data_IF_180355164649
#
_entry.id   IF_180355164649
#
_cell.length_a   1.000
_cell.length_b   1.000
_cell.length_c   1.000
_cell.angle_alpha   90.00
_cell.angle_beta   90.00
_cell.angle_gamma   90.00
#
_symmetry.space_group_name_H-M   'P 1'
#
loop_
_entity.id
_entity.type
_entity.pdbx_description
1 polymer ?
#
# COMPACT_ATOMS: atom_id res chain seq x y z
N UNK A 1 -15.77 -26.34 -55.42
CA UNK A 1 -16.78 -26.35 -56.50
C UNK A 1 -17.90 -27.00 -55.81
N UNK A 2 -19.04 -26.10 -55.30
CA UNK A 2 -20.00 -25.97 -54.98
C UNK A 2 -19.79 -26.08 -53.63
N UNK A 3 -20.09 -25.37 -52.15
CA UNK A 3 -21.53 -24.70 -51.67
C UNK A 3 -22.17 -25.50 -50.84
N UNK A 4 -22.68 -25.48 -49.96
CA UNK A 4 -23.82 -25.01 -49.06
C UNK A 4 -23.67 -25.16 -47.63
N UNK A 5 -24.31 -23.46 -47.43
CA UNK A 5 -25.09 -23.70 -46.01
C UNK A 5 -24.86 -24.40 -44.66
N UNK A 6 -24.37 -23.11 -43.63
CA UNK A 6 -24.74 -23.24 -42.54
C UNK A 6 -26.09 -22.08 -42.18
N UNK A 7 -27.16 -22.67 -40.98
CA UNK A 7 -28.53 -22.03 -40.76
C UNK A 7 -28.53 -21.14 -39.37
N UNK A 8 -29.03 -19.85 -39.37
CA UNK A 8 -28.87 -19.45 -38.06
C UNK A 8 -30.54 -20.07 -37.58
N UNK A 9 -30.49 -20.21 -35.87
CA UNK A 9 -31.12 -20.63 -34.98
C UNK A 9 -31.42 -19.25 -34.00
N UNK A 10 -32.58 -18.54 -34.15
CA UNK A 10 -32.84 -17.38 -33.37
C UNK A 10 -33.72 -18.70 -32.37
N UNK A 11 -33.71 -18.40 -31.15
CA UNK A 11 -34.78 -18.94 -30.11
C UNK A 11 -35.54 -18.05 -29.40
N UNK A 12 -36.99 -17.58 -29.62
CA UNK A 12 -38.24 -17.08 -29.31
C UNK A 12 -39.09 -18.01 -28.37
N UNK A 13 -38.59 -17.62 -26.78
CA UNK A 13 -39.73 -18.54 -26.20
C UNK A 13 -40.77 -17.47 -25.38
N UNK A 14 -41.98 -17.96 -25.79
CA UNK A 14 -42.94 -17.40 -25.61
C UNK A 14 -43.80 -18.25 -24.80
N UNK A 15 -44.21 -17.88 -23.94
CA UNK A 15 -45.28 -18.91 -22.98
C UNK A 15 -46.83 -17.86 -22.19
N UNK A 16 -48.08 -18.84 -22.54
CA UNK A 16 -48.93 -18.62 -22.25
C UNK A 16 -49.60 -18.19 -20.99
N UNK A 17 -50.73 -17.59 -20.59
CA UNK A 17 -51.24 -16.44 -19.68
C UNK A 17 -52.82 -18.07 -19.56
N UNK A 18 -52.75 -18.57 -18.18
CA UNK A 18 -54.01 -19.37 -17.87
C UNK A 18 -54.66 -19.38 -16.91
N UNK A 19 -55.73 -19.20 -16.69
CA UNK A 19 -56.39 -18.15 -16.14
C UNK A 19 -57.89 -19.62 -15.67
N UNK A 20 -58.65 -19.31 -14.52
CA UNK A 20 -58.90 -19.12 -13.19
C UNK A 20 -59.47 -20.45 -12.58
N UNK A 21 -58.98 -20.91 -11.31
CA UNK A 21 -60.56 -20.62 -10.33
C UNK A 21 -59.48 -20.75 -8.80
N UNK A 22 -60.69 -20.51 -7.92
CA UNK A 22 -60.40 -19.60 -6.41
C UNK A 22 -60.16 -21.15 -5.47
N UNK A 23 -59.67 -20.34 -4.33
CA UNK A 23 -59.59 -20.43 -2.81
C UNK A 23 -59.53 -22.00 -2.26
N UNK A 24 -59.15 -21.89 -1.01
CA UNK A 24 -59.21 -22.49 0.08
C UNK A 24 -58.08 -21.53 1.01
N UNK A 25 -59.22 -21.06 1.73
CA UNK A 25 -58.29 -19.92 3.21
C UNK A 25 -58.13 -20.79 4.16
N UNK A 26 -56.75 -21.23 4.76
CA UNK A 26 -56.30 -21.23 6.03
C UNK A 26 -55.45 -20.43 6.73
N UNK A 27 -55.54 -19.24 7.36
CA UNK A 27 -54.80 -18.06 8.27
C UNK A 27 -53.98 -18.53 8.82
N UNK A 28 -52.56 -18.42 8.88
CA UNK A 28 -51.76 -18.28 10.00
C UNK A 28 -51.31 -16.81 9.96
N UNK A 29 -51.54 -16.46 11.13
CA UNK A 29 -50.95 -14.83 11.23
C UNK A 29 -49.07 -14.77 11.68
N UNK A 30 -48.67 -14.61 10.08
CA UNK A 30 -47.05 -14.46 10.35
C UNK A 30 -47.26 -12.55 10.79
N UNK A 31 -46.45 -12.41 11.89
CA UNK A 31 -46.06 -10.90 11.98
C UNK A 31 -45.84 -10.46 10.60
N UNK A 32 -46.17 -9.78 9.83
CA UNK A 32 -45.25 -8.74 8.85
C UNK A 32 -44.67 -7.52 9.63
N UNK A 33 -42.88 -7.95 9.78
CA UNK A 33 -42.42 -6.94 9.99
C UNK A 33 -41.99 -5.97 9.05
N UNK A 34 -42.22 -4.49 9.08
CA UNK A 34 -42.37 -3.94 7.79
C UNK A 34 -41.12 -3.34 7.38
N UNK A 35 -40.85 -3.63 6.21
CA UNK A 35 -39.83 -3.01 5.66
C UNK A 35 -39.23 -1.47 6.07
N UNK A 36 -38.32 -1.01 6.69
CA UNK A 36 -37.80 0.19 6.68
C UNK A 36 -38.10 0.94 5.73
N UNK A 37 -39.14 1.67 5.81
CA UNK A 37 -39.83 2.58 4.47
C UNK A 37 -38.50 3.81 4.65
N UNK A 38 -37.87 4.01 3.49
CA UNK A 38 -36.78 5.23 3.28
C UNK A 38 -37.65 6.42 3.54
N UNK A 39 -37.01 6.56 5.12
CA UNK A 39 -37.49 7.82 5.79
C UNK A 39 -37.44 9.29 4.87
N UNK A 40 -38.64 9.83 4.15
CA UNK A 40 -38.43 11.07 3.21
C UNK A 40 -37.45 11.87 3.78
N UNK A 41 -36.54 12.77 2.71
CA UNK A 41 -35.41 13.15 2.77
C UNK A 41 -35.73 14.74 2.47
N UNK A 42 -36.50 15.04 3.94
CA UNK A 42 -36.65 16.79 4.09
C UNK A 42 -35.15 17.16 3.69
N UNK A 43 -34.45 17.70 2.34
CA UNK A 43 -33.48 18.09 1.95
C UNK A 43 -33.33 19.70 3.14
N UNK A 44 -33.35 19.69 4.44
CA UNK A 44 -32.79 20.89 5.00
C UNK A 44 -31.84 21.44 4.69
N UNK A 45 -31.80 22.74 5.41
CA UNK A 45 -29.97 23.45 4.30
C UNK A 45 -29.70 22.94 5.26
N UNK A 46 -28.33 22.12 4.55
CA UNK A 46 -26.80 21.98 5.47
C UNK A 46 -26.28 23.48 6.37
N UNK A 47 -25.53 22.91 7.48
CA UNK A 47 -24.83 23.48 8.42
C UNK A 47 -23.76 23.49 7.11
N UNK A 48 -23.25 24.92 7.30
CA UNK A 48 -22.16 25.71 6.34
C UNK A 48 -20.99 24.64 6.71
N UNK A 49 -19.88 24.13 5.73
CA UNK A 49 -19.20 23.06 5.78
C UNK A 49 -17.93 22.76 6.51
N UNK A 50 -17.83 24.28 7.11
CA UNK A 50 -16.72 24.98 7.91
C UNK A 50 -17.36 24.48 9.37
N UNK A 51 -18.05 24.20 9.32
CA UNK A 51 -19.13 23.97 11.06
C UNK A 51 -19.34 22.62 11.31
N UNK A 52 -18.94 21.79 10.29
CA UNK A 52 -18.96 20.34 9.77
C UNK A 52 -17.92 19.92 10.91
N UNK A 53 -17.76 19.51 12.35
CA UNK A 53 -16.43 18.42 12.91
C UNK A 53 -15.61 17.76 11.59
N UNK A 54 -14.19 17.28 11.68
CA UNK A 54 -13.59 16.06 10.96
C UNK A 54 -14.23 14.74 11.44
N UNK A 55 -13.61 15.07 12.84
CA UNK A 55 -14.11 13.78 13.68
C UNK A 55 -15.23 13.22 13.41
N UNK A 56 -16.42 13.82 13.53
CA UNK A 56 -18.07 13.55 13.57
C UNK A 56 -17.85 13.27 11.72
N UNK A 57 -16.85 13.23 11.03
CA UNK A 57 -16.98 12.76 9.72
C UNK A 57 -16.46 11.16 9.84
N UNK A 58 -15.27 11.65 10.05
CA UNK A 58 -14.55 10.52 10.43
C UNK A 58 -15.04 9.29 11.40
N UNK A 59 -16.15 9.32 12.15
CA UNK A 59 -17.01 8.46 13.09
C UNK A 59 -17.99 8.05 12.29
N UNK A 60 -18.46 8.73 11.24
CA UNK A 60 -19.35 8.16 10.31
C UNK A 60 -18.92 7.45 9.25
N UNK A 61 -17.59 7.74 8.77
CA UNK A 61 -16.97 6.87 8.05
C UNK A 61 -16.01 5.76 8.11
N UNK A 62 -16.17 5.37 9.74
CA UNK A 62 -15.49 4.81 10.54
C UNK A 62 -15.62 3.42 10.18
N UNK A 63 -16.68 2.95 9.00
CA UNK A 63 -16.92 1.65 8.16
C UNK A 63 -15.62 1.17 6.94
N UNK A 64 -15.02 2.41 6.55
CA UNK A 64 -13.97 2.16 5.70
C UNK A 64 -12.43 2.33 6.42
N UNK A 65 -12.31 1.65 7.77
CA UNK A 65 -11.38 1.67 8.06
C UNK A 65 -10.32 3.03 8.57
N UNK A 66 -9.06 2.86 8.90
CA UNK A 66 -8.10 4.01 8.98
C UNK A 66 -8.24 4.83 7.62
N UNK A 67 -8.93 6.13 7.92
CA UNK A 67 -9.09 7.11 6.88
C UNK A 67 -8.90 8.45 7.91
N UNK A 68 -8.52 9.80 6.98
CA UNK A 68 -7.72 11.10 7.19
C UNK A 68 -8.88 12.20 6.84
N UNK A 69 -9.54 12.47 7.01
CA UNK A 69 -10.60 13.86 6.51
C UNK A 69 -9.95 14.96 6.36
N UNK A 70 -9.33 14.86 4.64
CA UNK A 70 -8.55 16.19 4.53
C UNK A 70 -9.40 17.55 4.25
N UNK A 71 -10.53 17.67 3.73
CA UNK A 71 -10.99 19.03 3.51
C UNK A 71 -13.16 18.56 3.63
N UNK A 72 -13.33 19.29 3.98
CA UNK A 72 -15.40 19.33 3.76
C UNK A 72 -15.55 20.21 3.09
N UNK A 73 -16.28 20.00 1.71
CA UNK A 73 -16.41 21.48 1.33
C UNK A 73 -18.36 21.10 0.81
N UNK A 74 -18.74 22.04 0.13
CA UNK A 74 -20.15 22.03 -0.05
C UNK A 74 -19.75 21.27 -1.67
N UNK A 75 -21.06 20.33 -1.55
CA UNK A 75 -21.63 19.57 -2.44
C UNK A 75 -22.35 20.78 -3.52
N UNK A 76 -21.94 20.41 -4.98
CA UNK A 76 -23.03 20.95 -6.09
C UNK A 76 -24.45 20.94 -6.40
N UNK A 77 -24.62 19.55 -5.42
CA UNK A 77 -26.07 19.06 -5.08
C UNK A 77 -26.70 19.49 -4.03
N UNK A 78 -27.34 20.14 -3.55
CA UNK A 78 -28.03 20.74 -2.54
C UNK A 78 -28.40 19.65 -1.56
N UNK A 79 -28.13 19.79 -0.32
CA UNK A 79 -28.43 18.55 0.70
C UNK A 79 -27.32 17.55 0.85
N UNK A 80 -25.64 17.67 0.26
CA UNK A 80 -24.64 16.70 0.37
C UNK A 80 -23.72 18.02 0.95
N UNK A 81 -22.44 17.33 1.33
CA UNK A 81 -21.37 17.85 1.26
C UNK A 81 -20.74 17.06 0.43
N UNK A 82 -19.52 17.80 -0.01
CA UNK A 82 -18.41 16.88 -0.99
C UNK A 82 -17.07 17.00 -0.22
N UNK A 83 -17.09 15.65 0.41
CA UNK A 83 -15.46 15.48 1.31
C UNK A 83 -14.31 14.65 0.42
N UNK A 84 -13.72 15.12 0.81
CA UNK A 84 -11.81 14.82 0.14
C UNK A 84 -11.48 14.13 1.52
N UNK A 85 -11.36 12.80 1.37
CA UNK A 85 -10.53 11.88 2.42
C UNK A 85 -9.00 11.39 1.73
N UNK A 86 -8.21 11.14 2.42
CA UNK A 86 -7.19 10.25 2.26
C UNK A 86 -7.29 8.79 2.84
N UNK A 87 -7.05 8.00 2.37
CA UNK A 87 -7.03 6.31 3.05
C UNK A 87 -5.88 5.27 1.69
N UNK A 88 -4.83 4.56 2.65
CA UNK A 88 -3.75 4.09 1.84
C UNK A 88 -2.92 5.08 1.15
N UNK A 89 -3.01 6.12 1.55
CA UNK A 89 -2.24 7.57 1.62
C UNK A 89 -2.79 7.48 -0.35
N UNK A 90 -3.93 7.42 -0.71
CA UNK A 90 -4.72 7.83 -1.90
C UNK A 90 -5.60 8.74 -1.82
N UNK A 91 -6.45 9.95 -2.33
CA UNK A 91 -7.44 10.35 -2.31
C UNK A 91 -8.69 10.13 -2.51
N UNK A 92 -9.64 9.95 -2.18
CA UNK A 92 -10.98 9.93 -2.39
C UNK A 92 -11.55 11.00 -1.76
N UNK A 93 -13.21 10.78 -2.89
CA UNK A 93 -14.09 11.84 -2.46
C UNK A 93 -15.32 10.81 -2.51
N UNK A 94 -16.34 11.62 -1.17
CA UNK A 94 -17.17 10.92 -0.73
C UNK A 94 -18.33 11.60 -0.35
N UNK A 95 -19.93 11.78 -1.07
CA UNK A 95 -20.55 12.64 -0.49
C UNK A 95 -21.46 12.01 0.45
N UNK A 96 -21.03 12.69 1.28
CA UNK A 96 -22.59 12.97 2.97
C UNK A 96 -23.25 13.48 2.88
N UNK A 97 -24.46 13.63 3.14
CA UNK A 97 -25.91 14.15 3.40
C UNK A 97 -25.48 15.26 4.78
N UNK A 98 -26.47 15.83 4.64
CA UNK A 98 -26.31 17.12 5.60
C UNK A 98 -25.74 16.26 7.26
N UNK A 99 -26.54 15.08 7.75
CA UNK A 99 -27.25 14.75 8.82
C UNK A 99 -25.76 13.44 8.92
N UNK A 100 -25.44 13.25 8.08
CA UNK A 100 -23.80 12.25 7.75
C UNK A 100 -24.45 11.36 8.31
N UNK A 101 -25.60 10.59 7.76
CA UNK A 101 -26.30 9.05 7.68
C UNK A 101 -26.14 8.73 6.24
N UNK A 102 -25.88 8.71 5.40
CA UNK A 102 -26.17 8.02 3.89
C UNK A 102 -24.96 8.89 3.38
N UNK A 103 -24.20 7.79 2.48
CA UNK A 103 -22.49 8.17 1.90
C UNK A 103 -22.84 7.69 0.49
N UNK A 104 -22.52 8.06 -0.23
CA UNK A 104 -22.29 7.57 -1.83
C UNK A 104 -20.95 8.14 -2.41
N UNK A 105 -20.83 6.81 -3.12
CA UNK A 105 -19.00 6.40 -3.35
C UNK A 105 -19.38 6.49 -4.84
N UNK A 106 -18.84 7.09 -5.46
CA UNK A 106 -18.55 6.98 -7.00
C UNK A 106 -18.74 9.00 -7.60
N UNK A 107 -18.50 8.46 -9.05
CA UNK A 107 -18.48 9.93 -9.72
C UNK A 107 -20.10 11.02 -9.44
N UNK A 108 -19.54 12.00 -9.36
CA UNK A 108 -20.41 13.17 -9.84
C UNK A 108 -20.23 13.37 -11.04
N UNK A 109 -21.29 13.62 -12.01
CA UNK A 109 -21.10 13.91 -13.60
C UNK A 109 -21.80 15.47 -13.51
N UNK A 110 -21.40 16.13 -13.62
CA UNK A 110 -22.29 17.66 -14.50
C UNK A 110 -22.57 17.07 -15.88
N UNK A 111 -23.15 17.00 -16.07
CA UNK A 111 -23.95 16.02 -17.17
C UNK A 111 -23.59 17.49 -18.44
N UNK A 112 -24.51 18.47 -18.06
CA UNK A 112 -24.41 20.01 -19.05
C UNK A 112 -22.43 20.20 -19.30
N UNK A 113 -21.42 20.14 -18.48
CA UNK A 113 -20.36 20.50 -18.66
C UNK A 113 -19.65 18.84 -19.50
N UNK A 114 -20.08 18.05 -18.95
CA UNK A 114 -20.13 16.37 -19.42
C UNK A 114 -19.04 16.06 -18.49
N UNK A 115 -18.89 17.10 -17.14
CA UNK A 115 -17.18 16.47 -16.59
C UNK A 115 -17.42 15.76 -15.35
N UNK A 116 -16.41 14.77 -14.96
CA UNK A 116 -16.43 13.88 -13.45
C UNK A 116 -15.94 14.83 -12.79
N UNK A 117 -16.76 15.47 -11.62
CA UNK A 117 -16.30 16.24 -10.53
C UNK A 117 -15.60 15.32 -9.63
N UNK A 118 -15.62 14.54 -9.67
CA UNK A 118 -15.23 14.01 -8.55
C UNK A 118 -13.54 13.21 -9.20
N UNK A 119 -13.70 13.28 -10.08
CA UNK A 119 -12.74 12.77 -10.50
C UNK A 119 -11.42 13.80 -10.91
N UNK A 120 -11.81 15.23 -11.36
CA UNK A 120 -11.31 16.58 -11.26
C UNK A 120 -10.74 16.41 -9.70
N UNK A 121 -11.49 16.54 -8.92
CA UNK A 121 -10.98 16.82 -7.14
C UNK A 121 -9.73 15.92 -7.17
N UNK A 122 -10.28 14.39 -7.24
CA UNK A 122 -9.33 13.81 -6.96
C UNK A 122 -8.02 13.56 -7.78
N UNK A 123 -7.86 14.02 -9.14
CA UNK A 123 -6.77 14.40 -9.74
C UNK A 123 -6.09 15.36 -8.98
N UNK A 124 -6.58 17.00 -9.09
CA UNK A 124 -6.23 18.21 -8.03
C UNK A 124 -5.20 17.51 -7.04
N UNK A 125 -6.11 16.84 -5.82
CA UNK A 125 -5.15 16.82 -4.43
C UNK A 125 -4.02 15.84 -4.94
N UNK A 126 -4.61 14.78 -5.83
CA UNK A 126 -2.92 13.69 -6.08
C UNK A 126 -1.86 14.43 -6.50
N UNK A 127 -1.95 15.54 -7.24
CA UNK A 127 -1.42 16.49 -8.14
C UNK A 127 -0.71 17.56 -7.13
N UNK A 128 -1.01 17.96 -5.94
CA UNK A 128 -0.67 19.21 -5.05
C UNK A 128 -0.36 18.13 -4.30
N UNK A 129 -0.42 16.62 -3.60
CA UNK A 129 0.30 15.67 -2.42
C UNK A 129 1.34 15.58 -3.76
N UNK A 130 1.83 15.47 -5.11
CA UNK A 130 2.60 15.17 -5.55
C UNK A 130 3.63 16.12 -5.39
N UNK A 131 3.20 17.91 -5.82
CA UNK A 131 3.85 18.91 -6.00
C UNK A 131 4.72 18.73 -4.42
N UNK A 132 4.30 18.60 -3.40
CA UNK A 132 4.45 19.05 -1.81
C UNK A 132 5.93 17.87 -1.86
N UNK A 133 5.44 16.71 -2.27
CA UNK A 133 6.31 16.11 -1.87
C UNK A 133 7.72 15.74 -2.83
N UNK A 134 7.46 16.50 -4.16
CA UNK A 134 8.78 16.78 -5.33
C UNK A 134 9.35 17.39 -4.10
N UNK A 135 8.81 18.77 -3.92
CA UNK A 135 9.25 19.90 -3.34
C UNK A 135 10.37 19.89 -2.23
N UNK A 136 9.90 18.87 -1.54
CA UNK A 136 10.04 18.20 -0.09
C UNK A 136 11.62 17.32 0.02
N UNK A 137 11.73 16.76 -1.25
CA UNK A 137 12.46 15.82 -1.72
C UNK A 137 13.76 16.52 -2.68
N UNK A 138 13.03 17.75 -3.17
CA UNK A 138 14.35 18.94 -4.13
C UNK A 138 14.78 19.46 -2.72
N UNK A 139 13.85 20.01 -1.57
CA UNK A 139 14.56 20.44 -0.40
C UNK A 139 15.46 19.60 0.49
N UNK A 140 15.15 18.33 0.60
CA UNK A 140 16.32 17.57 0.91
C UNK A 140 17.38 16.90 0.01
N UNK A 141 17.73 17.14 -1.12
CA UNK A 141 18.63 16.50 -1.71
C UNK A 141 19.36 17.85 -2.43
N UNK A 142 18.94 18.59 -2.43
CA UNK A 142 19.25 19.97 -2.97
C UNK A 142 19.28 19.77 -4.95
N UNK A 143 19.55 20.85 -5.14
CA UNK A 143 18.87 20.85 -6.53
C UNK A 143 19.72 20.02 -8.08
N UNK A 144 21.29 20.12 -7.32
CA UNK A 144 21.69 19.33 -8.15
C UNK A 144 21.40 17.61 -7.92
N UNK A 145 21.68 16.96 -6.76
CA UNK A 145 21.16 15.45 -6.68
C UNK A 145 19.50 15.66 -7.34
N UNK A 146 18.61 16.64 -6.83
CA UNK A 146 17.63 15.91 -7.35
C UNK A 146 16.95 16.17 -8.75
N UNK A 147 17.96 17.05 -9.41
CA UNK A 147 17.88 16.92 -11.02
C UNK A 147 18.78 15.63 -11.80
N UNK A 148 19.84 15.56 -10.88
CA UNK A 148 20.68 14.37 -11.44
C UNK A 148 19.30 12.65 -10.99
N UNK A 149 18.67 12.53 -10.18
CA UNK A 149 18.00 11.32 -9.45
C UNK A 149 16.91 11.49 -10.55
N UNK A 150 16.07 12.54 -10.81
CA UNK A 150 15.26 13.04 -11.82
C UNK A 150 15.65 12.61 -13.09
N UNK A 151 16.80 12.59 -13.70
CA UNK A 151 17.08 11.85 -14.80
C UNK A 151 17.17 10.43 -14.76
N UNK A 152 17.70 10.06 -13.84
CA UNK A 152 17.67 8.44 -13.54
C UNK A 152 16.26 7.34 -13.30
N UNK A 153 15.43 8.27 -12.62
CA UNK A 153 14.36 7.57 -12.44
C UNK A 153 12.88 7.88 -13.62
N UNK A 154 12.76 9.39 -13.93
CA UNK A 154 11.95 9.82 -14.43
C UNK A 154 10.66 9.99 -13.96
N UNK A 155 9.49 9.18 -14.18
CA UNK A 155 8.29 9.31 -13.63
C UNK A 155 8.30 9.34 -12.45
N UNK A 156 9.15 7.92 -12.25
CA UNK A 156 9.33 7.25 -10.86
C UNK A 156 9.67 8.03 -10.15
N UNK A 157 10.55 9.19 -9.89
CA UNK A 157 10.53 9.92 -8.93
C UNK A 157 9.17 10.33 -7.83
N UNK A 158 8.83 10.31 -7.90
CA UNK A 158 7.15 10.04 -7.86
C UNK A 158 7.16 8.98 -6.58
N UNK A 159 7.82 8.01 -6.74
CA UNK A 159 7.66 6.52 -5.85
C UNK A 159 8.46 6.81 -4.90
N UNK A 160 9.76 7.81 -4.51
CA UNK A 160 10.44 8.02 -3.82
C UNK A 160 9.29 8.61 -2.37
N UNK A 161 9.80 8.21 -1.25
CA UNK A 161 9.74 8.27 0.33
C UNK A 161 10.61 9.09 0.56
N UNK A 162 10.32 10.02 1.30
CA UNK A 162 11.30 10.49 2.75
C UNK A 162 10.73 9.97 4.16
N UNK A 163 11.44 9.46 4.56
CA UNK A 163 11.45 8.92 6.21
C UNK A 163 12.61 9.03 7.19
N UNK A 164 11.99 8.75 8.63
CA UNK A 164 12.96 8.99 9.25
C UNK A 164 13.85 8.45 9.89
N UNK A 165 14.59 8.32 10.13
CA UNK A 165 16.37 7.55 10.20
C UNK A 165 16.43 7.51 11.97
N UNK A 166 15.44 8.49 12.98
CA UNK A 166 15.24 8.16 13.73
C UNK A 166 14.91 6.46 14.88
N UNK A 167 15.48 6.43 15.63
CA UNK A 167 15.26 4.75 16.07
C UNK A 167 15.84 3.72 15.23
N UNK A 168 16.47 3.86 13.75
CA UNK A 168 17.14 2.38 13.14
C UNK A 168 17.38 1.62 14.21
N UNK A 169 17.40 0.59 13.79
CA UNK A 169 17.65 -0.70 14.65
C UNK A 169 19.64 -0.87 14.58
N UNK A 170 19.72 -1.47 15.42
CA UNK A 170 21.48 -1.48 15.37
C UNK A 170 21.48 -3.22 15.86
N UNK A 171 20.85 -3.62 16.59
CA UNK A 171 21.12 -5.15 16.93
C UNK A 171 20.19 -5.88 16.12
N UNK A 172 20.71 -7.09 15.95
CA UNK A 172 20.12 -8.32 14.42
C UNK A 172 20.16 -7.84 13.49
N UNK A 173 20.69 -6.57 12.57
CA UNK A 173 21.04 -6.37 11.69
C UNK A 173 22.17 -7.29 10.83
N UNK A 174 21.98 -7.36 9.62
CA UNK A 174 23.11 -8.36 8.90
C UNK A 174 23.35 -7.19 7.52
N UNK A 175 25.04 -7.05 7.71
CA UNK A 175 25.72 -6.10 6.85
C UNK A 175 26.51 -6.85 5.58
N UNK A 176 26.11 -6.29 4.51
CA UNK A 176 26.41 -6.78 3.17
C UNK A 176 27.30 -5.64 2.62
N UNK A 177 28.96 -6.01 2.14
CA UNK A 177 29.47 -5.44 1.87
C UNK A 177 31.15 -5.47 2.76
N UNK A 178 31.65 -4.10 2.74
CA UNK A 178 32.90 -3.35 3.83
C UNK A 178 32.31 -3.25 5.17
N UNK A 179 32.65 -3.30 6.09
CA UNK A 179 31.53 -2.77 7.34
C UNK A 179 32.33 -1.85 7.27
N UNK A 180 33.17 -1.41 7.13
CA UNK A 180 33.83 0.16 7.06
C UNK A 180 33.53 0.99 5.94
N UNK A 181 32.50 0.28 4.90
CA UNK A 181 31.83 1.57 3.96
C UNK A 181 31.27 2.56 4.36
N UNK A 182 31.57 3.91 4.06
CA UNK A 182 31.26 5.12 4.16
C UNK A 182 29.81 5.04 3.80
N UNK A 183 29.64 4.68 3.07
CA UNK A 183 28.28 5.24 2.45
C UNK A 183 26.82 3.77 3.19
N UNK A 184 25.72 3.60 3.89
CA UNK A 184 25.40 2.40 4.07
C UNK A 184 23.84 2.90 3.44
N UNK A 185 23.15 1.52 2.87
CA UNK A 185 22.10 1.61 2.54
C UNK A 185 21.25 0.81 3.46
N UNK A 186 20.15 0.80 4.12
CA UNK A 186 19.38 0.10 5.21
C UNK A 186 18.35 -0.37 4.40
N UNK A 187 17.78 -1.64 4.15
CA UNK A 187 16.99 -2.81 3.73
C UNK A 187 16.06 -3.24 4.35
N UNK A 188 14.74 -2.88 4.62
CA UNK A 188 14.06 -3.45 5.35
C UNK A 188 13.47 -5.02 4.40
N UNK A 189 13.81 -6.17 5.27
CA UNK A 189 13.35 -7.15 4.03
C UNK A 189 13.04 -8.12 5.04
N UNK A 190 12.61 -9.09 4.67
CA UNK A 190 11.58 -10.33 4.71
C UNK A 190 12.38 -11.70 4.11
N UNK A 191 12.83 -12.48 4.95
CA UNK A 191 13.60 -13.56 4.82
C UNK A 191 13.02 -14.53 3.52
N UNK A 192 11.98 -14.82 3.65
CA UNK A 192 10.82 -15.44 3.11
C UNK A 192 10.62 -15.18 1.82
N UNK A 193 9.99 -14.01 1.70
CA UNK A 193 9.52 -12.76 0.32
C UNK A 193 10.86 -13.12 -0.90
N UNK A 194 10.20 -13.48 -2.25
CA UNK A 194 10.73 -13.45 -3.08
C UNK A 194 11.32 -12.14 -3.70
N UNK A 195 10.41 -11.37 -3.81
CA UNK A 195 11.75 -9.94 -3.98
C UNK A 195 12.32 -9.56 -3.13
N UNK A 196 12.70 -9.65 -2.21
CA UNK A 196 13.75 -9.93 -1.30
C UNK A 196 14.97 -10.70 -1.78
N UNK A 197 14.59 -11.87 -1.86
CA UNK A 197 15.56 -12.50 -2.80
C UNK A 197 16.14 -12.23 -4.11
N UNK A 198 15.29 -11.57 -4.54
CA UNK A 198 15.58 -11.10 -6.11
C UNK A 198 16.74 -9.59 -5.46
N UNK A 199 16.06 -8.63 -4.93
CA UNK A 199 16.99 -7.55 -4.40
C UNK A 199 18.34 -8.07 -3.58
N UNK A 200 18.50 -9.09 -3.35
CA UNK A 200 19.55 -9.94 -2.50
C UNK A 200 20.62 -10.03 -3.22
N UNK A 201 20.55 -10.48 -4.52
CA UNK A 201 21.56 -10.87 -5.49
C UNK A 201 21.74 -9.37 -6.25
N UNK A 202 21.15 -8.50 -6.46
CA UNK A 202 21.70 -6.89 -6.51
C UNK A 202 22.60 -6.44 -5.63
N UNK A 203 22.34 -6.46 -4.47
CA UNK A 203 22.67 -6.23 -2.99
C UNK A 203 24.28 -6.99 -3.26
N UNK A 204 24.55 -8.34 -3.14
CA UNK A 204 25.65 -8.95 -2.94
C UNK A 204 26.73 -8.89 -4.86
N UNK A 205 25.46 -8.30 -5.68
CA UNK A 205 26.77 -7.60 -7.12
C UNK A 205 26.79 -6.16 -6.93
N UNK A 206 26.34 -5.83 -6.21
CA UNK A 206 27.22 -3.90 -5.74
C UNK A 206 27.93 -4.20 -4.71
N UNK A 207 28.09 -4.97 -3.82
CA UNK A 207 29.31 -4.65 -2.88
C UNK A 207 30.78 -5.64 -3.24
N UNK A 208 30.55 -6.40 -4.46
CA UNK A 208 31.34 -6.64 -5.17
C UNK A 208 31.92 -5.54 -5.64
N UNK A 209 31.59 -5.27 -6.46
CA UNK A 209 31.77 -3.79 -7.38
C UNK A 209 32.20 -2.54 -6.70
N UNK A 210 31.28 -2.18 -5.84
CA UNK A 210 31.99 -0.99 -4.77
C UNK A 210 32.36 -1.01 -3.26
N UNK A 211 33.42 -0.61 -3.12
CA UNK A 211 33.67 -1.33 -1.38
C UNK A 211 33.40 -0.42 -0.61
N UNK A 212 33.21 0.85 -0.95
CA UNK A 212 32.18 2.31 -0.10
C UNK A 212 31.04 2.20 0.51
N UNK A 213 30.07 1.13 -0.41
CA UNK A 213 29.13 1.08 -0.49
C UNK A 213 28.99 -0.12 0.67
N UNK A 214 27.84 -0.50 1.67
CA UNK A 214 27.48 -1.50 2.57
C UNK A 214 26.09 -1.23 2.67
N UNK A 215 25.78 -2.88 2.54
CA UNK A 215 23.78 -2.41 2.48
C UNK A 215 23.59 -3.18 4.14
N UNK A 216 22.49 -2.18 4.84
CA UNK A 216 22.70 -3.05 6.44
C UNK A 216 20.80 -3.50 6.33
N UNK A 217 20.85 -4.63 6.40
CA UNK A 217 19.34 -5.62 6.46
C UNK A 217 18.71 -5.39 7.39
N UNK A 218 17.62 -4.71 7.64
CA UNK A 218 16.64 -5.10 9.09
C UNK A 218 15.60 -6.12 8.46
N UNK A 219 15.32 -6.90 9.54
CA UNK A 219 14.55 -8.21 9.54
C UNK A 219 12.91 -7.37 9.56
N UNK A 220 11.82 -7.99 8.62
CA UNK A 220 10.54 -7.57 8.81
C UNK A 220 9.88 -9.16 8.28
N UNK A 221 9.59 -9.82 9.12
CA UNK A 221 8.84 -11.27 9.20
C UNK A 221 7.46 -10.79 8.93
N UNK A 222 6.79 -10.58 8.01
CA UNK A 222 5.30 -10.51 7.27
C UNK A 222 4.75 -12.06 7.69
N UNK A 223 3.43 -11.72 8.45
CA UNK A 223 2.50 -12.84 8.96
C UNK A 223 1.82 -13.99 7.87
N UNK A 224 1.86 -13.88 6.57
CA UNK A 224 1.43 -14.58 5.69
C UNK A 224 2.78 -15.22 5.62
N UNK A 225 4.15 -15.04 5.64
CA UNK A 225 5.07 -16.29 5.32
C UNK A 225 5.58 -17.09 6.86
N UNK A 226 5.14 -18.04 6.60
CA UNK A 226 5.42 -19.04 7.99
C UNK A 226 6.41 -19.64 8.73
N UNK A 227 7.61 -19.43 7.89
CA UNK A 227 8.31 -19.60 8.18
C UNK A 227 9.60 -18.52 8.81
N UNK A 228 9.39 -17.40 7.75
CA UNK A 228 9.60 -15.91 8.32
C UNK A 228 10.07 -15.80 9.35
N UNK A 229 8.80 -15.66 10.36
CA UNK A 229 8.78 -15.40 11.91
C UNK A 229 10.37 -16.06 12.74
N UNK A 230 10.16 -17.59 12.53
CA UNK A 230 11.70 -17.97 13.06
C UNK A 230 12.65 -18.05 12.77
N UNK A 231 12.90 -17.77 11.00
CA UNK A 231 14.44 -17.56 10.81
C UNK A 231 14.77 -16.08 10.87
N UNK A 232 13.49 -15.10 10.97
CA UNK A 232 14.32 -13.86 11.11
C UNK A 232 14.68 -13.50 12.68
N UNK A 233 14.16 -14.22 13.57
CA UNK A 233 14.83 -14.57 15.02
C UNK A 233 16.06 -15.42 15.07
N UNK A 234 16.05 -16.64 14.42
CA UNK A 234 17.03 -17.09 14.59
C UNK A 234 18.30 -16.25 14.27
N UNK A 235 18.13 -15.84 12.52
CA UNK A 235 19.04 -14.69 12.45
C UNK A 235 19.27 -13.64 13.47
N UNK A 236 18.66 -12.97 14.09
CA UNK A 236 18.93 -11.67 14.92
C UNK A 236 19.59 -11.84 16.53
N UNK A 237 19.23 -13.12 16.99
CA UNK A 237 19.67 -13.87 17.89
C UNK A 237 21.42 -13.98 17.78
N UNK A 238 21.81 -13.91 16.71
CA UNK A 238 23.16 -14.78 16.55
C UNK A 238 24.17 -13.81 16.87
N UNK A 239 25.68 -14.30 17.32
CA UNK A 239 26.10 -13.14 17.41
C UNK A 239 27.04 -12.76 16.37
N UNK A 240 27.12 -13.54 15.66
CA UNK A 240 28.58 -13.86 14.61
C UNK A 240 27.55 -13.01 12.83
N UNK A 241 28.15 -12.34 12.91
CA UNK A 241 27.97 -11.54 11.22
C UNK A 241 28.06 -12.16 10.50
N UNK A 242 28.94 -13.32 10.17
CA UNK A 242 28.95 -14.65 8.93
C UNK A 242 27.78 -15.31 9.16
N UNK A 243 27.28 -16.03 10.69
CA UNK A 243 26.59 -16.70 10.71
C UNK A 243 25.02 -16.31 10.12
N UNK A 244 24.96 -15.27 10.36
CA UNK A 244 23.47 -13.97 10.19
C UNK A 244 23.40 -14.15 8.64
N UNK A 245 24.59 -13.64 7.63
CA UNK A 245 24.89 -13.84 6.35
C UNK A 245 24.37 -15.35 5.64
N UNK A 246 24.69 -16.33 6.63
CA UNK A 246 24.82 -17.80 5.99
C UNK A 246 23.04 -18.05 6.22
N UNK A 247 22.91 -17.87 6.91
CA UNK A 247 21.51 -18.34 7.45
C UNK A 247 20.19 -17.48 6.34
N UNK A 248 20.42 -16.33 6.46
CA UNK A 248 20.22 -15.47 5.05
C UNK A 248 20.08 -15.64 3.38
N UNK A 249 21.32 -15.72 3.14
CA UNK A 249 21.66 -16.86 1.89
C UNK A 249 20.70 -17.85 1.77
N UNK A 250 20.96 -18.24 2.34
CA UNK A 250 20.30 -20.25 2.45
C UNK A 250 19.17 -20.22 2.54
N UNK A 251 17.94 -19.16 3.35
CA UNK A 251 16.37 -19.07 3.33
C UNK A 251 16.37 -18.50 1.72
N UNK A 252 17.28 -16.99 0.98
CA UNK A 252 16.89 -16.66 0.09
C UNK A 252 16.71 -17.68 -1.31
N UNK A 253 17.80 -18.50 -0.87
CA UNK A 253 18.45 -19.79 -1.75
C UNK A 253 17.12 -20.90 -2.21
N UNK A 254 16.30 -21.33 -0.77
CA UNK A 254 15.59 -21.96 -0.58
C UNK A 254 14.41 -21.41 -1.16
N UNK A 255 13.87 -20.13 -0.87
CA UNK A 255 12.85 -19.03 -1.74
C UNK A 255 12.47 -19.60 -3.27
N UNK A 256 13.78 -19.50 -3.60
CA UNK A 256 14.31 -19.26 -5.41
C UNK A 256 14.15 -20.59 -5.76
N UNK A 257 14.33 -21.92 -4.99
CA UNK A 257 14.14 -23.29 -5.06
C UNK A 257 12.61 -23.32 -4.86
N UNK A 258 12.00 -23.10 -3.94
CA UNK A 258 10.62 -23.48 -3.45
C UNK A 258 11.05 -24.38 -2.34
N UNK A 259 12.01 -24.62 -1.76
CA UNK A 259 12.54 -25.64 -0.77
C UNK A 259 11.73 -25.19 0.79
N UNK A 260 10.96 -25.44 0.46
CA UNK A 260 9.69 -25.94 2.06
C UNK A 260 10.60 -26.41 3.16
N UNK A 261 11.43 -27.41 3.46
CA UNK A 261 11.94 -27.97 4.09
C UNK A 261 13.10 -27.43 4.72
N UNK A 262 14.26 -26.60 4.03
CA UNK A 262 15.18 -25.65 4.53
C UNK A 262 14.88 -24.52 5.28
N UNK A 263 13.50 -24.09 4.37
CA UNK A 263 12.98 -22.73 5.25
C UNK A 263 12.46 -23.37 6.88
N UNK A 264 11.82 -24.38 6.55
CA UNK A 264 11.37 -25.02 8.06
C UNK A 264 12.38 -25.06 8.66
N UNK A 265 14.11 -25.84 8.64
CA UNK A 265 15.14 -26.65 9.28
C UNK A 265 16.03 -24.79 9.86
N UNK A 266 15.54 -23.97 9.00
CA UNK A 266 15.86 -22.75 9.46
C UNK A 266 15.16 -21.70 10.60
N UNK A 267 13.99 -22.01 10.57
CA UNK A 267 12.68 -21.45 11.64
C UNK A 267 12.50 -21.76 12.45
N UNK A 268 14.04 -21.63 13.18
CA UNK A 268 14.77 -21.73 14.97
C UNK A 268 14.51 -20.53 15.56
N UNK A 269 13.12 -20.17 15.41
CA UNK A 269 13.05 -18.88 16.98
C UNK A 269 13.38 -18.60 18.08
N UNK A 270 13.90 -18.18 18.94
CA UNK A 270 13.93 -17.92 20.16
C UNK A 270 13.45 -16.40 20.92
N UNK A 271 13.37 -16.32 22.09
CA UNK A 271 13.37 -14.80 23.02
C UNK A 271 14.16 -13.98 23.08
N UNK A 272 15.11 -14.14 22.82
CA UNK A 272 16.15 -12.73 22.28
C UNK A 272 15.80 -12.55 20.70
N UNK A 273 15.51 -13.40 20.06
CA UNK A 273 15.42 -13.12 18.62
C UNK A 273 14.31 -12.39 18.38
N UNK A 274 13.42 -12.91 19.01
CA UNK A 274 11.72 -12.05 19.08
C UNK A 274 11.69 -10.90 19.68
N UNK A 275 12.24 -10.77 20.32
CA UNK A 275 12.55 -9.26 21.66
C UNK A 275 13.60 -8.20 20.48
N UNK A 276 14.35 -8.41 19.78
CA UNK A 276 14.83 -7.64 18.69
C UNK A 276 14.07 -7.64 17.46
N UNK A 277 13.57 -8.22 17.03
CA UNK A 277 12.31 -8.48 15.52
C UNK A 277 11.25 -7.64 16.40
N UNK A 278 10.94 -7.41 17.07
CA UNK A 278 9.63 -6.38 17.77
C UNK A 278 10.29 -5.13 17.66
N UNK A 279 11.59 -4.64 17.49
CA UNK A 279 12.26 -3.44 17.53
C UNK A 279 12.40 -3.13 16.06
N UNK A 280 12.37 -4.19 15.18
CA UNK A 280 12.69 -4.21 13.69
C UNK A 280 11.52 -3.71 13.18
N UNK A 281 10.62 -4.67 13.84
CA UNK A 281 9.02 -4.29 13.21
C UNK A 281 8.11 -2.78 13.83
N UNK A 282 8.81 -2.18 15.28
CA UNK A 282 8.27 -1.25 15.68
C UNK A 282 9.10 0.19 14.43
N UNK A 283 10.30 -0.09 14.23
CA UNK A 283 11.01 0.95 13.27
C UNK A 283 10.75 0.82 11.81
N UNK A 284 9.81 0.02 10.99
CA UNK A 284 9.24 -0.78 9.75
C UNK A 284 7.81 -0.03 9.84
N UNK A 285 7.05 0.15 11.04
CA UNK A 285 6.01 0.52 11.08
C UNK A 285 5.73 2.24 11.32
N UNK A 286 6.72 2.38 11.95
CA UNK A 286 7.30 4.11 12.26
C UNK A 286 7.83 4.94 10.89
N UNK A 287 8.37 4.30 9.93
CA UNK A 287 8.75 4.22 7.98
C UNK A 287 7.86 3.88 7.42
N UNK A 288 6.36 3.63 8.03
CA UNK A 288 5.30 3.49 6.93
C UNK A 288 5.35 2.52 5.61
N UNK A 289 6.16 1.63 6.70
CA UNK A 289 6.24 0.31 5.57
C UNK A 289 4.68 -0.53 4.87
N UNK A 290 4.95 -0.14 3.40
CA UNK A 290 3.87 -1.35 2.99
C UNK A 290 4.01 -2.51 2.74
N UNK A 291 5.46 -3.28 1.88
CA UNK A 291 5.62 -4.13 1.87
C UNK A 291 7.15 -4.68 1.75
N UNK A 292 7.62 -5.77 1.75
CA UNK A 292 9.09 -5.95 1.56
C UNK A 292 9.61 -5.83 0.29
N UNK A 293 11.09 -5.96 -0.16
CA UNK A 293 11.55 -4.83 0.52
C UNK A 293 11.54 -3.82 -0.15
N UNK A 294 12.06 -2.63 1.20
CA UNK A 294 12.39 -1.39 1.29
C UNK A 294 13.48 -1.04 1.09
N UNK A 295 14.15 -0.19 0.30
CA UNK A 295 15.26 0.69 0.27
C UNK A 295 15.60 1.57 1.43
N UNK A 296 16.63 2.12 1.55
CA UNK A 296 16.21 2.95 2.36
C UNK A 296 18.19 3.80 2.01
N UNK A 297 17.90 4.81 1.36
CA UNK A 297 19.35 5.90 1.26
C UNK A 297 19.41 6.44 2.80
N UNK A 298 20.83 7.13 2.82
CA UNK A 298 20.99 8.56 3.56
C UNK A 298 19.89 9.69 3.32
N UNK A 299 20.08 10.76 4.16
CA UNK A 299 18.61 11.68 3.94
C UNK A 299 17.47 11.04 4.28
N UNK A 300 17.23 10.13 4.30
CA UNK A 300 15.77 9.40 4.38
C UNK A 300 14.99 8.88 3.07
N UNK A 301 15.83 9.39 2.07
CA UNK A 301 15.03 8.84 1.09
C UNK A 301 14.65 7.04 0.73
N UNK A 302 13.76 7.31 0.66
CA UNK A 302 12.90 5.85 0.80
C UNK A 302 12.56 5.37 -0.98
N UNK A 303 12.64 3.61 -0.87
CA UNK A 303 11.88 3.41 -2.33
C UNK A 303 11.33 2.15 -1.92
N UNK A 304 10.50 1.32 -2.06
CA UNK A 304 9.37 0.38 -1.73
C UNK A 304 9.48 -0.63 -3.19
N UNK A 305 10.06 -1.62 -2.95
CA UNK A 305 9.82 -3.50 -3.63
C UNK A 305 11.61 -3.86 -4.33
N UNK A 306 11.80 -4.49 -5.12
CA UNK A 306 12.97 -4.68 -5.65
C UNK A 306 12.91 -3.93 -7.12
N UNK A 307 13.70 -3.23 -7.01
CA UNK A 307 14.23 -2.42 -8.74
C UNK A 307 15.52 -3.12 -8.67
N UNK A 308 15.76 -2.96 -10.26
CA UNK A 308 16.44 -3.62 -11.58
C UNK A 308 18.27 -3.12 -10.85
N UNK A 309 19.37 -4.11 -10.70
CA UNK A 309 20.43 -3.77 -10.08
C UNK A 309 20.77 -2.38 -10.84
N UNK A 310 21.13 -1.94 -11.85
CA UNK A 310 21.34 -0.89 -12.48
C UNK A 310 20.73 0.08 -12.19
N UNK A 311 19.61 0.12 -11.83
CA UNK A 311 18.88 1.54 -11.59
C UNK A 311 19.16 1.41 -9.78
N UNK A 312 19.37 0.29 -9.04
CA UNK A 312 19.81 0.69 -7.58
C UNK A 312 21.43 1.75 -7.75
N UNK A 313 21.81 0.66 -8.68
CA UNK A 313 23.60 1.45 -8.65
C UNK A 313 23.34 2.74 -9.03
N UNK A 314 22.80 2.82 -10.17
CA UNK A 314 22.59 4.70 -10.08
C UNK A 314 22.42 5.94 -9.47
N UNK A 315 20.93 5.41 -8.62
CA UNK A 315 20.90 5.79 -7.70
C UNK A 315 21.66 5.92 -6.09
N UNK A 316 22.17 4.95 -5.99
CA UNK A 316 23.56 4.81 -4.76
C UNK A 316 24.70 6.54 -5.62
N UNK A 317 25.19 5.99 -6.95
CA UNK A 317 26.52 6.66 -6.91
C UNK A 317 25.32 8.21 -7.05
N UNK A 318 24.18 8.39 -7.52
CA UNK A 318 23.59 9.87 -7.39
C UNK A 318 23.53 10.65 -6.03
N UNK A 319 23.29 9.53 -5.05
CA UNK A 319 22.90 9.59 -3.89
C UNK A 319 24.46 9.92 -2.58
N UNK A 320 25.62 9.43 -3.38
CA UNK A 320 26.83 9.34 -2.62
C UNK A 320 27.50 10.51 -2.80
N UNK A 321 27.40 11.03 -4.02
CA UNK A 321 27.89 12.47 -4.49
C UNK A 321 27.51 13.73 -3.18
#
# INVERSE_FOLDING_TARGET
MKLKKILTTAVSLSLAISLVSSCNEESKKGKAEAEPTPKSVNAGECLPASMVSKDKVKQALSMFGNLEVVKIDKSPINGLYKVIIKAGGRYAVVYLDCKLQYAIIGSMIDIQSKRDLTRETMVKYQLEAQKEKLELLKKKLGEKKFEELKKVLGSNIAQLMVVDLKNIPKEGTIIYGNPDAKYTVYVISDPECPFCAKLHESIKEIVKKDKDVKFEIILFPLPFHPYAKGIAENIASQSSMEKRREILDKSFQAVSKRDSSTLSELSKGNEKGEKIISEHKAFAKSVNLRGTPMIIFPEGIAIGGAIPTDLLYKMIEVLKK
#
